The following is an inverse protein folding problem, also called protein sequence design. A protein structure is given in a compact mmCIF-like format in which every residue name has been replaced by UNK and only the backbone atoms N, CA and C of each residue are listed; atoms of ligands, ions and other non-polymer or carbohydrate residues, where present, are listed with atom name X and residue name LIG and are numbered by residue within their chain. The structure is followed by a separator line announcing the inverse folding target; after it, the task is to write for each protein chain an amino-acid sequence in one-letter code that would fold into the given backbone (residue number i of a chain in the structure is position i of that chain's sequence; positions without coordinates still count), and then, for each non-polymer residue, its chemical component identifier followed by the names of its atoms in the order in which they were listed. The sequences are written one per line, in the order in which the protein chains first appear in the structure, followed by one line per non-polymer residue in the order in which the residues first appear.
data_IF_972864346279
#
_entry.id   IF_972864346279
#
_cell.length_a   1.000
_cell.length_b   1.000
_cell.length_c   1.000
_cell.angle_alpha   90.00
_cell.angle_beta   90.00
_cell.angle_gamma   90.00
#
_symmetry.space_group_name_H-M   'P 1'
#
loop_
_entity.id
_entity.type
_entity.pdbx_description
1 polymer ?
#
# COMPACT_ATOMS: atom_id res chain seq x y z
N UNK A 1 -30.32 -19.36 -12.52
CA UNK A 1 -29.05 -19.40 -13.04
C UNK A 1 -28.20 -18.62 -12.54
N UNK A 2 -28.43 -18.87 -10.94
CA UNK A 2 -27.83 -18.32 -9.78
C UNK A 2 -26.36 -18.39 -9.45
N UNK A 3 -25.55 -18.03 -10.28
CA UNK A 3 -23.89 -17.64 -10.26
C UNK A 3 -23.74 -16.51 -9.28
N UNK A 4 -23.89 -16.72 -7.94
CA UNK A 4 -23.79 -16.03 -7.02
C UNK A 4 -22.17 -16.18 -6.86
N UNK A 5 -20.85 -15.62 -7.68
CA UNK A 5 -19.87 -16.06 -7.90
C UNK A 5 -18.97 -15.37 -6.51
N UNK A 6 -18.54 -16.66 -5.42
CA UNK A 6 -17.80 -15.97 -4.10
C UNK A 6 -16.94 -14.92 -4.64
N UNK A 7 -16.59 -14.58 -3.65
CA UNK A 7 -15.18 -13.25 -3.66
C UNK A 7 -14.57 -13.92 -3.83
N UNK A 8 -13.28 -14.42 -4.24
CA UNK A 8 -11.92 -15.05 -4.25
C UNK A 8 -11.75 -14.36 -3.50
N UNK A 9 -10.63 -14.23 -2.38
CA UNK A 9 -9.67 -13.86 -1.70
C UNK A 9 -8.77 -13.23 -2.45
N UNK A 10 -8.60 -11.69 -2.27
CA UNK A 10 -7.65 -11.29 -3.18
C UNK A 10 -5.95 -12.17 -2.59
N UNK A 11 -5.25 -12.12 -3.84
CA UNK A 11 -4.15 -12.71 -3.57
C UNK A 11 -3.06 -12.11 -2.95
N UNK A 12 -1.98 -12.47 -2.64
CA UNK A 12 -0.97 -11.40 -1.55
C UNK A 12 -0.49 -10.24 -2.32
N UNK A 13 -0.79 -9.98 -3.89
CA UNK A 13 -0.14 -9.26 -5.05
C UNK A 13 -1.42 -8.50 -4.83
N UNK A 14 -2.40 -8.86 -4.88
CA UNK A 14 -3.84 -7.93 -4.72
C UNK A 14 -3.70 -6.95 -3.43
N UNK A 15 -3.46 -7.77 -2.21
CA UNK A 15 -3.82 -6.76 -0.87
C UNK A 15 -1.96 -6.29 -0.84
N UNK A 16 -1.00 -6.15 -1.23
CA UNK A 16 0.21 -5.31 -0.99
C UNK A 16 -0.22 -4.07 -2.19
N UNK A 17 -0.72 -4.61 -3.13
CA UNK A 17 -1.03 -3.05 -4.69
C UNK A 17 -2.15 -2.05 -3.72
N UNK A 18 -3.48 -2.94 -3.02
CA UNK A 18 -4.23 -2.11 -2.40
C UNK A 18 -3.90 -1.56 -0.87
N UNK A 19 -2.51 -1.86 -0.53
CA UNK A 19 -2.47 -1.46 1.13
C UNK A 19 -1.42 -0.15 0.47
N UNK A 20 -0.82 -0.60 -0.60
CA UNK A 20 0.26 0.95 -1.23
C UNK A 20 -0.52 1.93 -1.62
N UNK A 21 -1.79 1.65 -2.65
CA UNK A 21 -2.81 2.47 -2.85
C UNK A 21 -3.29 3.59 -1.45
N UNK A 22 -3.70 2.54 -0.56
CA UNK A 22 -3.98 3.52 0.58
C UNK A 22 -3.12 3.90 1.39
N UNK A 23 -1.53 3.57 0.94
CA UNK A 23 -0.62 4.76 1.85
C UNK A 23 -0.59 5.70 0.65
N UNK A 24 -0.47 5.72 -0.44
CA UNK A 24 -0.40 6.93 -1.65
C UNK A 24 -1.20 7.88 -1.06
N UNK A 25 -2.57 8.00 -0.66
CA UNK A 25 -3.93 8.34 -0.47
C UNK A 25 -3.71 9.26 0.82
N UNK A 26 -3.00 8.39 1.66
CA UNK A 26 -2.47 9.22 2.83
C UNK A 26 -1.86 10.04 2.96
N UNK A 27 -0.57 9.81 2.31
CA UNK A 27 0.71 10.35 1.83
C UNK A 27 0.18 11.73 1.30
N UNK A 28 -0.45 11.15 0.36
CA UNK A 28 -1.15 12.70 -0.25
C UNK A 28 -1.80 13.90 0.36
N UNK A 29 -2.85 13.01 1.48
CA UNK A 29 -3.53 14.03 2.92
C UNK A 29 -2.91 14.71 3.28
N UNK A 30 -1.56 13.70 3.88
CA UNK A 30 -0.65 15.03 4.76
C UNK A 30 0.06 15.80 3.78
N UNK A 31 0.56 15.57 2.91
CA UNK A 31 0.77 16.79 1.78
C UNK A 31 0.39 17.94 1.81
N UNK A 32 -1.08 17.69 1.26
CA UNK A 32 -2.03 18.72 1.29
C UNK A 32 -2.28 19.38 2.84
N UNK A 33 -2.25 18.38 3.83
CA UNK A 33 -2.73 19.02 4.89
C UNK A 33 -1.59 18.50 5.95
N UNK A 34 -0.59 19.03 6.51
CA UNK A 34 0.62 19.11 7.17
C UNK A 34 0.07 19.11 8.61
N UNK A 35 -0.67 18.40 9.23
CA UNK A 35 -0.32 17.92 10.62
C UNK A 35 -0.09 16.71 11.18
N UNK A 36 0.13 16.57 12.46
CA UNK A 36 1.33 15.85 13.25
C UNK A 36 0.03 14.01 13.01
N UNK A 37 -1.10 14.51 13.08
CA UNK A 37 -2.35 13.59 12.63
C UNK A 37 -2.16 13.00 11.15
N UNK A 38 -1.83 13.35 10.24
CA UNK A 38 -2.81 13.63 8.95
C UNK A 38 -0.75 12.39 8.75
N UNK A 39 0.28 12.75 9.32
CA UNK A 39 1.80 12.59 8.85
C UNK A 39 1.77 11.41 9.85
N UNK A 40 1.55 11.27 10.86
CA UNK A 40 1.41 9.97 11.77
C UNK A 40 0.59 8.94 10.86
N UNK A 41 -0.69 9.41 10.16
CA UNK A 41 -1.24 8.02 9.20
C UNK A 41 -0.92 7.65 8.37
N UNK A 42 -0.06 8.55 7.82
CA UNK A 42 0.66 8.79 6.25
C UNK A 42 1.91 7.41 6.83
N UNK A 43 2.75 7.62 7.76
CA UNK A 43 3.46 6.58 8.23
C UNK A 43 3.27 5.32 8.98
N UNK A 44 1.98 5.17 9.57
CA UNK A 44 1.31 3.95 9.71
C UNK A 44 1.02 3.24 8.22
N UNK A 45 0.10 3.50 7.30
CA UNK A 45 -0.45 3.20 5.97
C UNK A 45 1.12 2.85 5.16
N UNK A 46 1.93 3.57 5.03
CA UNK A 46 3.50 2.90 5.19
C UNK A 46 4.06 1.73 5.26
N UNK A 47 3.68 1.64 6.88
CA UNK A 47 4.31 0.18 7.44
C UNK A 47 3.50 -0.85 6.95
N UNK A 48 1.86 -0.72 7.38
CA UNK A 48 1.20 -1.52 6.67
C UNK A 48 1.57 -1.48 5.13
N UNK A 49 1.88 -1.14 4.27
CA UNK A 49 1.76 -1.66 2.99
C UNK A 49 3.21 -2.32 2.98
N UNK A 50 4.46 -1.60 3.31
CA UNK A 50 5.46 -2.59 3.41
C UNK A 50 5.18 -4.01 4.05
N UNK A 51 4.77 -4.40 5.18
CA UNK A 51 4.48 -5.66 5.32
C UNK A 51 3.34 -6.41 4.55
N UNK A 52 2.88 -5.55 4.04
CA UNK A 52 2.27 -6.62 2.54
C UNK A 52 2.63 -6.55 0.88
N UNK A 53 3.81 -5.52 0.75
CA UNK A 53 4.60 -6.30 -0.07
C UNK A 53 5.65 -7.39 0.25
N UNK A 54 6.25 -7.77 1.57
CA UNK A 54 7.38 -8.41 2.05
C UNK A 54 6.20 -9.77 1.99
N UNK A 55 5.25 -9.88 2.23
CA UNK A 55 4.59 -10.95 2.55
C UNK A 55 3.72 -11.23 0.80
N UNK A 56 3.86 -10.72 0.23
CA UNK A 56 3.75 -10.94 -1.45
C UNK A 56 4.88 -11.63 -2.22
N UNK A 57 5.96 -10.87 -1.99
CA UNK A 57 7.95 -11.34 -2.20
C UNK A 57 7.73 -12.98 -1.98
N UNK A 58 7.33 -12.92 -0.46
CA UNK A 58 7.43 -14.65 -0.07
C UNK A 58 6.59 -15.70 -1.02
N UNK A 59 5.30 -15.18 -1.55
CA UNK A 59 4.92 -16.16 -2.26
C UNK A 59 4.44 -16.08 -3.33
N UNK A 60 5.31 -15.30 -4.08
CA UNK A 60 6.35 -15.61 -5.37
C UNK A 60 5.19 -14.66 -6.46
N UNK A 61 4.47 -13.62 -6.19
CA UNK A 61 3.74 -12.87 -6.51
C UNK A 61 4.75 -11.78 -7.15
N UNK A 62 5.56 -12.08 -7.94
CA UNK A 62 6.80 -11.05 -8.30
C UNK A 62 6.21 -9.53 -9.13
N UNK A 63 5.85 -9.74 -10.24
CA UNK A 63 5.34 -8.25 -10.98
C UNK A 63 4.59 -7.45 -10.48
N UNK A 64 3.88 -7.46 -9.76
CA UNK A 64 2.88 -6.93 -8.38
C UNK A 64 3.48 -6.71 -7.72
N UNK A 65 4.30 -7.48 -6.97
CA UNK A 65 5.30 -6.87 -5.46
C UNK A 65 6.34 -5.75 -5.93
N UNK A 66 6.76 -6.09 -7.39
CA UNK A 66 7.52 -5.06 -7.67
C UNK A 66 6.72 -3.80 -7.76
N UNK A 67 6.06 -3.68 -8.37
CA UNK A 67 5.15 -2.60 -8.35
C UNK A 67 4.69 -1.63 -7.40
N UNK A 68 4.21 -2.85 -6.36
CA UNK A 68 3.71 -1.81 -5.32
C UNK A 68 4.93 -0.94 -4.45
N UNK A 69 6.20 -2.47 -4.32
CA UNK A 69 7.54 -1.58 -3.57
C UNK A 69 8.02 -0.07 -4.53
N UNK A 70 8.09 -0.01 -5.80
CA UNK A 70 8.33 0.77 -6.41
C UNK A 70 7.80 2.31 -6.03
N UNK A 71 6.20 2.19 -6.01
CA UNK A 71 4.91 3.03 -5.50
C UNK A 71 5.25 3.35 -4.26
N UNK A 72 5.90 2.31 -3.00
CA UNK A 72 5.60 2.51 -1.80
C UNK A 72 6.76 3.21 -1.20
N UNK A 73 8.12 3.14 -2.36
CA UNK A 73 9.53 3.86 -2.07
C UNK A 73 9.25 4.73 -2.52
N UNK A 74 8.45 5.61 -3.32
CA UNK A 74 7.98 6.83 -3.72
C UNK A 74 7.48 7.79 -2.71
N UNK A 75 6.02 7.39 -1.98
CA UNK A 75 5.46 7.76 -1.23
C UNK A 75 6.57 7.92 0.37
N UNK A 76 7.51 6.88 0.68
CA UNK A 76 8.28 6.75 1.86
C UNK A 76 9.49 8.16 1.62
N UNK A 77 10.26 8.39 0.47
CA UNK A 77 10.85 9.42 0.07
C UNK A 77 10.11 10.48 0.16
N UNK A 78 8.97 10.55 -0.58
CA UNK A 78 8.04 12.10 0.63
C UNK A 78 7.99 12.50 1.27
N UNK A 79 7.81 11.56 2.77
CA UNK A 79 7.57 11.49 3.83
C UNK A 79 9.02 12.11 4.37
N UNK A 80 9.82 11.00 4.42
CA UNK A 80 11.33 11.61 4.89
C UNK A 80 11.84 12.51 4.45
N UNK A 81 11.61 13.22 3.14
CA UNK A 81 11.81 14.60 2.98
C UNK A 81 11.02 15.89 3.58
N UNK A 82 10.15 15.79 4.44
CA UNK A 82 9.55 16.60 5.34
C UNK A 82 10.16 16.83 6.86
#
# INVERSE_FOLDING_TARGET
MDSKQGSKAPSKAEQALNSVEAAHHAVQQAEEHPTDHMIGQAERSIRHARAAVDQSHITGSDEAADRAEAQLAKDRERMEGK
#
